data_IF_423083428905
#
_entry.id   IF_423083428905
#
_cell.length_a   1.000
_cell.length_b   1.000
_cell.length_c   1.000
_cell.angle_alpha   90.00
_cell.angle_beta   90.00
_cell.angle_gamma   90.00
#
_symmetry.space_group_name_H-M   'P 1'
#
loop_
_entity.id
_entity.type
_entity.pdbx_description
1 polymer ?
#
# COMPACT_ATOMS: atom_id res chain seq x y z
N UNK A 1 -42.44 3.35 31.97
CA UNK A 1 -40.48 2.92 31.48
C UNK A 1 -40.81 3.26 30.33
N UNK A 2 -40.64 4.65 30.37
CA UNK A 2 -39.39 4.97 29.04
C UNK A 2 -38.23 4.45 28.29
N UNK A 3 -38.06 4.01 26.91
CA UNK A 3 -36.70 3.55 26.84
C UNK A 3 -36.19 4.61 25.98
N UNK A 4 -35.44 5.05 26.97
CA UNK A 4 -34.40 6.18 26.05
C UNK A 4 -33.57 5.75 25.19
N UNK A 5 -33.65 5.68 23.75
CA UNK A 5 -33.12 5.63 22.58
C UNK A 5 -32.01 6.54 22.68
N UNK A 6 -30.66 6.14 22.71
CA UNK A 6 -29.52 6.62 23.01
C UNK A 6 -29.35 6.80 21.67
N UNK A 7 -29.85 7.80 20.67
CA UNK A 7 -29.14 8.24 19.44
C UNK A 7 -27.64 8.04 19.27
N UNK A 8 -27.48 7.21 18.68
CA UNK A 8 -25.90 7.46 18.34
C UNK A 8 -25.26 8.28 17.44
N UNK A 9 -25.33 9.61 17.77
CA UNK A 9 -25.23 10.83 17.11
C UNK A 9 -23.54 10.11 15.91
N UNK A 10 -24.06 10.02 15.08
CA UNK A 10 -22.89 9.06 14.05
C UNK A 10 -22.68 10.48 12.95
N UNK A 11 -21.13 11.03 13.35
CA UNK A 11 -20.45 12.27 12.35
C UNK A 11 -21.03 12.10 11.25
N UNK A 12 -21.72 13.28 10.82
CA UNK A 12 -22.09 13.51 9.03
C UNK A 12 -20.77 13.20 8.50
N UNK A 13 -20.98 12.72 7.19
CA UNK A 13 -19.93 12.56 5.61
C UNK A 13 -18.96 14.08 6.09
N UNK A 14 -20.21 15.26 6.14
CA UNK A 14 -19.25 16.54 5.94
C UNK A 14 -18.41 16.32 6.71
N UNK A 15 -18.89 16.73 8.35
CA UNK A 15 -18.26 16.66 9.53
C UNK A 15 -16.95 15.87 9.01
N UNK A 16 -16.91 14.67 8.96
CA UNK A 16 -15.48 13.73 8.41
C UNK A 16 -14.99 14.31 7.77
N UNK A 17 -15.67 15.08 6.68
CA UNK A 17 -14.62 15.68 5.14
C UNK A 17 -13.95 16.75 6.28
N UNK A 18 -14.38 17.20 7.07
CA UNK A 18 -13.76 18.39 7.62
C UNK A 18 -12.89 18.37 8.40
N UNK A 19 -12.68 17.36 9.57
CA UNK A 19 -11.67 16.80 10.01
C UNK A 19 -10.63 15.95 9.30
N UNK A 20 -10.92 15.40 8.34
CA UNK A 20 -9.81 15.06 7.22
C UNK A 20 -9.12 16.50 7.01
N UNK A 21 -9.74 17.38 6.07
CA UNK A 21 -9.11 18.58 5.56
C UNK A 21 -8.36 19.81 7.01
N UNK A 22 -8.64 19.40 7.83
CA UNK A 22 -7.86 20.18 8.78
C UNK A 22 -6.92 19.75 9.18
N UNK A 23 -6.74 18.30 9.27
CA UNK A 23 -5.84 16.95 9.80
C UNK A 23 -4.73 17.11 8.78
N UNK A 24 -5.24 16.85 7.61
CA UNK A 24 -4.42 16.99 6.71
C UNK A 24 -3.65 18.26 6.00
N UNK A 25 -4.16 19.46 6.52
CA UNK A 25 -3.66 20.86 6.43
C UNK A 25 -2.71 20.89 7.34
N UNK A 26 -2.93 20.47 8.62
CA UNK A 26 -2.19 20.63 9.84
C UNK A 26 -0.95 19.75 9.60
N UNK A 27 -1.10 18.05 9.20
CA UNK A 27 0.11 17.95 9.23
C UNK A 27 0.89 18.17 7.60
N UNK A 28 0.71 18.81 6.92
CA UNK A 28 1.41 19.52 5.53
C UNK A 28 2.25 20.63 6.41
N UNK A 29 1.27 21.48 7.15
CA UNK A 29 2.07 22.63 7.62
C UNK A 29 3.45 22.68 8.59
N UNK A 30 2.59 21.14 9.39
CA UNK A 30 4.60 20.56 9.72
C UNK A 30 5.84 20.26 9.31
N UNK A 31 5.38 19.50 8.00
CA UNK A 31 6.52 19.04 7.76
C UNK A 31 6.84 20.32 6.52
N UNK A 32 6.05 21.61 6.24
CA UNK A 32 7.11 22.32 5.22
C UNK A 32 7.60 23.27 6.25
N UNK A 33 7.36 23.20 7.51
CA UNK A 33 8.36 24.23 8.39
C UNK A 33 9.47 22.82 8.69
N UNK A 34 9.00 21.94 8.85
CA UNK A 34 10.62 20.81 9.13
C UNK A 34 11.30 21.12 7.89
N UNK A 35 11.04 21.09 6.66
CA UNK A 35 11.67 21.20 5.44
C UNK A 35 12.33 22.70 5.12
N UNK A 36 11.38 23.50 5.71
CA UNK A 36 12.14 25.50 6.25
C UNK A 36 13.51 25.33 7.13
N UNK A 37 13.04 24.91 8.09
CA UNK A 37 14.29 24.40 9.55
C UNK A 37 15.53 23.89 8.82
N UNK A 38 15.85 22.53 8.35
CA UNK A 38 16.27 21.69 7.68
C UNK A 38 17.18 22.73 6.50
N UNK A 39 16.79 23.04 5.40
CA UNK A 39 17.59 24.18 4.68
C UNK A 39 17.63 25.78 5.33
N UNK A 40 17.31 26.38 6.11
CA UNK A 40 17.74 26.87 7.12
C UNK A 40 19.15 26.72 7.86
N UNK A 41 19.17 25.79 8.66
CA UNK A 41 20.32 24.76 9.39
C UNK A 41 21.51 24.75 8.58
N UNK A 42 21.14 24.24 6.99
CA UNK A 42 22.31 24.19 6.34
C UNK A 42 23.27 25.45 5.74
N UNK A 43 22.43 26.25 5.95
CA UNK A 43 22.91 27.99 5.70
C UNK A 43 23.38 28.41 6.72
N UNK A 44 22.64 27.99 8.54
CA UNK A 44 23.40 28.60 9.10
C UNK A 44 24.22 27.98 10.27
N UNK A 45 23.84 26.55 10.23
CA UNK A 45 24.44 25.45 11.11
C UNK A 45 23.41 25.47 12.08
N UNK A 46 23.76 24.47 12.44
CA UNK A 46 22.70 23.51 13.68
C UNK A 46 23.59 22.21 14.40
N UNK A 47 23.74 22.18 15.38
CA UNK A 47 23.93 20.89 15.86
C UNK A 47 22.88 19.61 15.47
N UNK A 48 23.68 18.90 15.89
CA UNK A 48 23.54 17.53 15.41
C UNK A 48 22.04 16.95 16.27
N UNK A 49 22.26 17.39 17.57
CA UNK A 49 20.61 16.93 18.04
C UNK A 49 19.63 18.10 18.01
N UNK A 50 19.64 19.39 17.70
CA UNK A 50 18.62 19.71 16.81
C UNK A 50 18.07 19.47 15.66
N UNK A 51 18.86 19.17 14.47
CA UNK A 51 18.58 18.22 13.11
C UNK A 51 17.91 17.09 13.49
N UNK A 52 18.57 16.25 14.24
CA UNK A 52 17.71 14.92 14.64
C UNK A 52 16.10 15.11 15.38
N UNK A 53 16.09 16.20 15.97
CA UNK A 53 14.90 16.20 16.39
C UNK A 53 13.92 17.09 15.41
N UNK A 54 14.35 17.63 14.65
CA UNK A 54 13.47 18.13 13.05
C UNK A 54 13.29 16.49 12.58
N UNK A 55 13.99 16.62 12.11
CA UNK A 55 13.88 15.26 11.66
C UNK A 55 13.14 13.82 12.26
N UNK A 56 13.27 13.58 13.68
CA UNK A 56 12.08 12.38 14.48
C UNK A 56 10.73 13.51 14.41
N UNK A 57 10.41 15.04 14.22
CA UNK A 57 9.37 15.60 13.76
C UNK A 57 8.45 15.28 12.54
N UNK A 58 9.31 15.43 11.85
CA UNK A 58 8.90 15.32 10.42
C UNK A 58 8.85 13.63 9.63
N UNK A 59 9.35 12.71 10.39
CA UNK A 59 9.00 11.53 10.36
C UNK A 59 7.97 11.01 11.38
N UNK A 60 7.20 11.69 12.13
CA UNK A 60 6.06 11.29 12.62
C UNK A 60 5.12 11.95 12.41
N UNK A 61 5.62 13.39 11.52
CA UNK A 61 4.40 13.64 11.20
C UNK A 61 3.73 13.18 9.16
N UNK A 62 4.65 12.43 8.50
CA UNK A 62 4.45 11.43 7.86
C UNK A 62 4.20 10.33 7.90
N UNK A 63 4.04 9.51 9.34
CA UNK A 63 3.71 8.43 9.65
C UNK A 63 2.50 8.69 10.39
N UNK A 64 1.81 9.59 10.85
CA UNK A 64 0.84 10.24 11.26
C UNK A 64 -0.30 10.38 10.04
N UNK A 65 0.02 11.47 8.89
CA UNK A 65 -0.69 11.20 7.62
C UNK A 65 -0.83 10.06 7.21
N UNK A 66 0.06 8.59 7.03
CA UNK A 66 -0.41 7.59 6.48
C UNK A 66 -1.28 6.78 7.39
N UNK A 67 -0.85 7.15 8.41
CA UNK A 67 -1.87 6.28 9.22
C UNK A 67 -3.77 6.77 9.26
N UNK A 68 -3.36 8.03 9.41
CA UNK A 68 -4.97 8.48 8.98
C UNK A 68 -5.25 8.29 7.79
N UNK A 69 -4.80 8.14 6.33
CA UNK A 69 -4.93 8.06 5.57
C UNK A 69 -5.49 6.43 5.37
N UNK A 70 -5.07 5.71 5.98
CA UNK A 70 -5.12 4.07 6.12
C UNK A 70 -6.17 4.09 6.91
N UNK A 71 -7.05 4.72 7.93
CA UNK A 71 -7.83 4.57 8.66
C UNK A 71 -9.28 4.99 7.99
N UNK A 72 -9.00 6.10 7.91
CA UNK A 72 -10.40 6.44 6.58
C UNK A 72 -10.67 5.92 5.87
N UNK A 73 -9.66 5.13 5.00
CA UNK A 73 -9.95 4.37 3.62
C UNK A 73 -10.62 2.91 4.00
N UNK A 74 -9.94 2.65 5.45
CA UNK A 74 -11.02 1.43 6.41
C UNK A 74 -12.28 2.35 6.70
N UNK A 75 -12.61 3.05 6.82
CA UNK A 75 -13.57 3.65 7.73
C UNK A 75 -14.71 3.46 6.46
N UNK A 76 -14.35 3.94 5.37
CA UNK A 76 -14.96 4.65 3.48
C UNK A 76 -15.77 2.78 3.56
N UNK A 77 -14.66 1.72 3.18
CA UNK A 77 -14.61 0.59 3.16
C UNK A 77 -15.84 -0.14 4.09
N UNK A 78 -15.76 -0.18 5.28
CA UNK A 78 -16.77 -0.66 6.26
C UNK A 78 -18.26 0.25 5.96
N UNK A 79 -18.34 1.48 5.10
CA UNK A 79 -19.59 1.71 5.15
C UNK A 79 -20.35 0.80 3.67
N UNK A 80 -21.49 0.47 4.34
CA UNK A 80 -22.61 -0.25 3.67
C UNK A 80 -22.68 0.44 2.00
N UNK A 81 -22.79 1.97 1.79
CA UNK A 81 -22.68 2.69 0.43
C UNK A 81 -21.76 2.32 0.01
N UNK A 82 -20.35 2.05 -0.04
CA UNK A 82 -19.11 2.03 -0.80
C UNK A 82 -19.10 0.60 -1.20
N UNK A 83 -19.98 0.30 -1.92
CA UNK A 83 -19.79 -1.02 -3.10
C UNK A 83 -18.64 -0.99 -3.85
N UNK A 84 -17.51 -2.26 -3.84
CA UNK A 84 -16.72 -1.73 -5.05
C UNK A 84 -17.32 -1.95 -6.36
N UNK A 85 -17.16 -1.01 -7.39
CA UNK A 85 -17.35 -0.90 -8.68
C UNK A 85 -16.60 -2.03 -9.53
N UNK A 86 -16.86 -3.23 -9.65
CA UNK A 86 -16.36 -5.14 -10.79
C UNK A 86 -16.55 -4.74 -12.22
N UNK A 87 -15.45 -4.80 -12.61
CA UNK A 87 -15.38 -4.44 -13.86
C UNK A 87 -13.98 -5.61 -14.72
N UNK A 88 -14.02 -5.66 -15.81
CA UNK A 88 -12.68 -6.29 -16.36
C UNK A 88 -11.83 -5.81 -16.02
N UNK A 89 -10.67 -6.00 -15.45
CA UNK A 89 -8.98 -5.32 -15.81
C UNK A 89 -8.11 -5.88 -16.20
N UNK A 90 -6.87 -5.48 -16.81
CA UNK A 90 -5.99 -6.33 -17.31
C UNK A 90 -4.72 -5.94 -15.99
N UNK A 91 -4.55 -7.12 -15.23
CA UNK A 91 -3.77 -7.30 -13.82
C UNK A 91 -2.18 -7.12 -14.31
N UNK A 92 -1.35 -7.17 -15.69
CA UNK A 92 -0.55 -7.28 -16.20
C UNK A 92 -0.25 -5.57 -16.48
N UNK A 93 -1.27 -4.36 -17.21
CA UNK A 93 -1.07 -3.43 -17.07
C UNK A 93 -1.02 -2.71 -15.89
N UNK A 94 -1.88 -2.83 -14.79
CA UNK A 94 -1.44 -2.56 -13.38
C UNK A 94 -0.46 -2.67 -12.87
N UNK A 95 -0.02 -3.69 -12.67
CA UNK A 95 1.32 -4.17 -12.27
C UNK A 95 2.77 -3.44 -12.98
N UNK A 96 2.24 -3.26 -14.51
CA UNK A 96 3.47 -2.60 -14.67
C UNK A 96 3.58 -1.23 -14.44
N UNK A 97 2.23 -0.54 -14.43
CA UNK A 97 2.25 0.60 -13.93
C UNK A 97 2.49 1.45 -12.52
N UNK A 98 2.19 0.40 -11.18
CA UNK A 98 3.21 0.14 -10.21
C UNK A 98 4.47 0.84 -9.96
N UNK A 99 4.54 -0.65 -10.90
CA UNK A 99 6.43 -1.02 -10.94
C UNK A 99 7.27 -0.20 -11.68
N UNK A 100 6.37 0.79 -12.79
CA UNK A 100 7.30 1.76 -13.55
C UNK A 100 7.24 3.32 -12.60
N UNK A 101 6.68 3.34 -11.54
CA UNK A 101 6.07 3.97 -10.45
C UNK A 101 7.28 4.16 -9.80
N UNK A 102 7.77 2.70 -9.13
CA UNK A 102 8.50 2.70 -8.20
C UNK A 102 10.20 2.63 -8.71
N UNK A 103 10.74 3.02 -9.72
CA UNK A 103 11.88 3.05 -10.72
C UNK A 103 12.72 4.54 -9.20
N UNK A 104 12.21 5.19 -8.94
CA UNK A 104 12.41 5.95 -7.74
C UNK A 104 12.74 5.65 -6.66
N UNK A 105 12.13 4.43 -6.66
CA UNK A 105 12.51 3.86 -4.93
C UNK A 105 13.88 3.53 -5.28
N UNK A 106 13.70 2.45 -6.17
CA UNK A 106 15.02 1.54 -6.77
C UNK A 106 16.10 1.92 -6.73
N UNK A 107 16.37 3.60 -7.40
CA UNK A 107 17.13 4.53 -7.05
C UNK A 107 18.13 4.91 -5.30
N UNK A 108 16.70 5.42 -4.82
CA UNK A 108 16.89 5.56 -3.68
C UNK A 108 17.29 4.65 -2.02
N UNK A 109 16.26 3.21 -2.46
CA UNK A 109 16.42 2.30 -1.22
C UNK A 109 17.34 1.47 -1.33
N UNK A 110 17.99 1.74 -2.93
CA UNK A 110 19.07 0.16 -3.51
C UNK A 110 18.16 -1.15 -3.17
N UNK A 111 17.00 -1.31 -3.52
CA UNK A 111 16.48 -2.29 -4.01
C UNK A 111 15.82 -2.61 -5.24
N UNK A 112 15.80 -4.21 -5.80
CA UNK A 112 16.15 -4.46 -6.69
C UNK A 112 14.20 -4.70 -6.47
N UNK A 113 13.50 -4.33 -7.83
CA UNK A 113 12.22 -4.58 -7.97
C UNK A 113 11.96 -5.40 -9.20
N UNK A 114 11.75 -6.85 -9.20
CA UNK A 114 11.20 -7.91 -10.62
C UNK A 114 10.09 -8.29 -10.82
N UNK A 115 9.81 -8.29 -12.14
CA UNK A 115 8.41 -8.36 -12.54
C UNK A 115 8.66 -9.70 -12.94
N UNK A 116 7.65 -10.58 -12.51
CA UNK A 116 7.72 -12.13 -13.44
C UNK A 116 6.28 -12.60 -13.63
N UNK A 117 5.95 -12.69 -15.05
CA UNK A 117 4.40 -12.57 -15.66
C UNK A 117 4.73 -14.42 -15.76
N UNK A 118 5.60 -15.35 -15.67
CA UNK A 118 5.31 -16.89 -16.60
C UNK A 118 5.37 -16.98 -18.18
N UNK A 119 5.26 -15.42 -19.07
CA UNK A 119 5.10 -15.51 -20.23
C UNK A 119 3.71 -15.14 -20.55
N UNK A 120 3.00 -14.62 -19.43
CA UNK A 120 1.67 -13.95 -19.78
C UNK A 120 1.77 -12.19 -20.05
N UNK A 121 0.60 -12.19 -21.17
CA UNK A 121 1.15 -10.87 -21.73
C UNK A 121 -0.19 -10.07 -21.19
N UNK A 122 -0.99 -10.86 -20.56
CA UNK A 122 -2.69 -10.29 -20.42
C UNK A 122 -3.50 -11.51 -19.09
N UNK A 123 -3.77 -10.22 -18.11
CA UNK A 123 -4.50 -11.39 -17.32
C UNK A 123 -5.77 -10.40 -16.52
N UNK A 124 -6.71 -10.61 -17.40
CA UNK A 124 -7.98 -10.32 -17.01
C UNK A 124 -8.89 -11.01 -15.67
N UNK A 125 -8.94 -9.75 -15.16
CA UNK A 125 -9.97 -10.37 -13.83
C UNK A 125 -10.77 -9.34 -13.84
N UNK A 126 -11.89 -10.43 -12.59
CA UNK A 126 -12.81 -8.60 -12.35
C UNK A 126 -12.37 -8.34 -10.93
N UNK A 127 -12.20 -7.04 -10.95
CA UNK A 127 -11.59 -5.83 -10.07
C UNK A 127 -12.19 -4.58 -10.05
N UNK A 128 -12.23 -4.13 -8.63
CA UNK A 128 -12.12 -2.26 -8.44
C UNK A 128 -11.11 -1.95 -8.57
N UNK A 129 -10.72 -1.46 -9.57
CA UNK A 129 -9.45 -0.57 -10.06
C UNK A 129 -8.64 0.03 -8.77
N UNK A 130 -9.11 1.06 -8.27
CA UNK A 130 -8.79 1.30 -7.17
C UNK A 130 -8.33 0.75 -5.98
N UNK A 131 -9.08 -0.36 -5.57
CA UNK A 131 -8.97 -1.21 -4.47
C UNK A 131 -7.36 -2.11 -5.34
N UNK A 132 -7.76 -2.49 -6.23
CA UNK A 132 -6.59 -3.26 -6.76
C UNK A 132 -5.35 -2.34 -6.80
N UNK A 133 -5.28 -1.62 -7.47
CA UNK A 133 -4.44 -0.19 -6.96
C UNK A 133 -3.33 -0.48 -5.94
N UNK A 134 -4.66 -0.02 -5.09
CA UNK A 134 -4.26 0.08 -3.29
C UNK A 134 -3.76 -1.15 -2.56
N UNK A 135 -4.27 -2.66 -2.91
CA UNK A 135 -3.71 -3.20 -2.52
C UNK A 135 -2.27 -3.61 -2.91
N UNK A 136 -1.96 -3.60 -4.31
CA UNK A 136 -0.58 -3.87 -4.86
C UNK A 136 0.76 -2.64 -4.38
N UNK A 137 0.21 -1.52 -3.98
CA UNK A 137 0.81 -0.56 -3.72
C UNK A 137 1.17 -0.82 -2.25
N UNK A 138 0.55 -1.59 -1.18
CA UNK A 138 0.76 -1.73 0.20
C UNK A 138 1.46 -3.02 0.22
N UNK A 139 1.00 -3.74 -0.85
CA UNK A 139 1.79 -5.05 -0.73
C UNK A 139 3.55 -5.05 -1.03
N UNK A 140 3.51 -3.93 -2.24
CA UNK A 140 4.95 -3.13 -2.32
C UNK A 140 5.56 -2.73 -1.32
N UNK A 141 5.25 -1.65 -0.95
CA UNK A 141 5.27 -0.99 0.11
C UNK A 141 5.86 -1.82 1.70
N UNK A 142 5.76 -2.58 1.95
CA UNK A 142 5.57 -3.47 2.67
C UNK A 142 6.43 -4.80 2.33
N UNK A 143 6.65 -4.69 1.25
CA UNK A 143 8.04 -5.87 0.82
C UNK A 143 9.34 -4.99 0.79
N UNK A 144 9.07 -3.65 0.42
CA UNK A 144 10.35 -2.72 0.42
C UNK A 144 10.72 -2.23 1.63
N UNK A 145 9.84 -2.05 2.23
CA UNK A 145 10.27 -1.79 4.08
C UNK A 145 10.80 -2.90 4.87
N UNK A 146 10.61 -4.22 4.66
CA UNK A 146 11.35 -5.47 5.09
C UNK A 146 12.30 -6.02 4.27
N UNK A 147 12.96 -5.37 2.88
CA UNK A 147 13.79 -5.89 2.42
C UNK A 147 14.87 -4.84 2.93
N UNK A 148 16.26 -5.23 2.70
CA UNK A 148 17.59 -4.83 2.99
C UNK A 148 18.17 -3.80 1.93
N UNK A 149 19.37 -3.21 1.99
CA UNK A 149 20.07 -2.17 0.77
C UNK A 149 20.64 -3.71 -0.12
N UNK A 150 20.69 -3.42 -1.61
CA UNK A 150 21.07 -4.66 -2.34
C UNK A 150 19.95 -5.86 -2.51
N UNK A 151 19.32 -5.57 -1.72
CA UNK A 151 18.09 -6.39 -1.16
C UNK A 151 17.10 -6.75 -2.98
N UNK A 152 16.29 -7.71 -3.12
CA UNK A 152 15.21 -7.82 -3.95
C UNK A 152 13.35 -7.86 -3.78
N UNK A 153 12.46 -7.15 -4.37
CA UNK A 153 11.52 -7.92 -4.24
C UNK A 153 11.06 -8.11 -5.75
N UNK A 154 10.28 -9.48 -5.70
CA UNK A 154 9.57 -10.04 -6.84
C UNK A 154 8.38 -9.91 -6.89
N UNK A 155 7.78 -9.60 -7.82
CA UNK A 155 6.22 -8.99 -8.15
C UNK A 155 5.76 -10.65 -9.35
N UNK A 156 5.08 -11.60 -8.74
CA UNK A 156 5.30 -12.49 -9.92
C UNK A 156 3.44 -13.00 -9.84
N UNK A 157 3.33 -13.36 -11.62
CA UNK A 157 2.01 -13.30 -11.79
C UNK A 157 2.19 -14.97 -12.47
N UNK A 158 0.91 -15.72 -11.84
CA UNK A 158 1.27 -17.20 -12.83
C UNK A 158 -0.29 -18.17 -12.60
N UNK A 159 -0.73 -17.93 -13.32
CA UNK A 159 -2.35 -18.62 -13.88
C UNK A 159 -2.19 -20.57 -13.42
N UNK A 160 -2.80 -21.14 -12.27
CA UNK A 160 -3.36 -22.04 -11.78
C UNK A 160 -4.55 -22.41 -12.83
N UNK A 161 -4.95 -23.69 -12.45
CA UNK A 161 -5.99 -24.32 -13.11
C UNK A 161 -7.60 -23.55 -12.29
N UNK A 162 -7.64 -23.04 -11.39
CA UNK A 162 -8.55 -22.52 -10.61
C UNK A 162 -8.64 -21.12 -10.49
N UNK A 163 -7.39 -20.35 -10.52
CA UNK A 163 -7.17 -19.04 -10.12
C UNK A 163 -6.28 -18.37 -11.07
N UNK A 164 -5.71 -17.27 -10.80
CA UNK A 164 -4.54 -16.75 -10.83
C UNK A 164 -3.73 -16.21 -9.47
N UNK A 165 -2.93 -16.19 -9.71
CA UNK A 165 -1.92 -16.16 -8.10
C UNK A 165 -0.92 -15.00 -8.30
N UNK A 166 -1.03 -14.11 -7.89
CA UNK A 166 -0.21 -12.71 -7.27
C UNK A 166 0.34 -12.52 -6.10
N UNK A 167 2.01 -12.94 -6.73
CA UNK A 167 2.59 -13.48 -5.67
C UNK A 167 3.66 -12.01 -5.26
N UNK A 168 3.93 -11.35 -3.84
CA UNK A 168 5.00 -10.15 -4.31
C UNK A 168 5.72 -10.73 -2.58
N UNK A 169 7.18 -10.78 -3.10
CA UNK A 169 8.09 -11.79 -2.26
C UNK A 169 9.57 -10.65 -2.16
N UNK A 170 9.88 -10.68 -0.82
CA UNK A 170 10.99 -9.70 -0.06
C UNK A 170 11.92 -11.11 0.26
N UNK A 171 13.23 -10.29 0.25
CA UNK A 171 14.21 -11.16 1.06
C UNK A 171 14.56 -10.55 2.19
N UNK A 172 13.90 -9.71 2.91
CA UNK A 172 14.31 -8.98 4.38
C UNK A 172 13.95 -10.32 5.34
N UNK A 173 14.00 -9.28 6.84
CA UNK A 173 13.97 -10.27 7.94
C UNK A 173 13.14 -11.39 8.38
N UNK A 174 12.14 -11.26 7.13
CA UNK A 174 10.95 -12.55 7.33
C UNK A 174 9.95 -12.08 8.20
N UNK A 175 8.87 -12.95 8.52
CA UNK A 175 7.81 -13.11 9.74
C UNK A 175 8.55 -13.76 10.88
N UNK A 176 8.36 -12.83 12.24
CA UNK A 176 9.07 -13.97 13.06
C UNK A 176 7.85 -14.97 13.73
N UNK A 177 8.55 -15.91 13.93
CA UNK A 177 7.45 -16.74 14.60
C UNK A 177 6.83 -17.65 13.74
N UNK A 178 6.65 -19.07 14.28
CA UNK A 178 5.45 -20.09 13.39
C UNK A 178 4.33 -19.94 12.89
N UNK A 179 3.53 -18.43 13.40
CA UNK A 179 2.26 -18.51 13.36
C UNK A 179 1.75 -16.84 12.68
N UNK A 180 2.39 -17.10 11.25
CA UNK A 180 2.13 -15.87 10.09
C UNK A 180 0.78 -15.77 9.90
N UNK A 181 0.05 -16.97 9.90
CA UNK A 181 -1.51 -16.74 10.46
C UNK A 181 -2.30 -15.83 11.49
N UNK A 182 -1.54 -15.56 12.67
CA UNK A 182 -1.74 -15.04 14.01
C UNK A 182 -0.86 -13.12 14.10
N UNK A 183 -0.16 -13.61 12.46
CA UNK A 183 0.24 -11.92 12.49
C UNK A 183 -0.98 -11.31 11.85
N UNK A 184 -0.89 -12.37 10.82
CA UNK A 184 -2.88 -11.26 9.91
C UNK A 184 -3.69 -11.14 10.89
N UNK A 185 -3.95 -12.12 12.10
CA UNK A 185 -5.03 -12.01 13.27
C UNK A 185 -4.73 -10.86 14.35
N UNK A 186 -3.52 -10.99 14.76
CA UNK A 186 -3.00 -10.64 15.65
C UNK A 186 -2.57 -9.11 16.06
N UNK A 187 -2.43 -8.23 16.28
CA UNK A 187 -2.61 -6.86 16.04
C UNK A 187 -1.07 -6.56 16.96
N UNK A 188 -0.24 -7.40 16.90
CA UNK A 188 1.24 -6.63 16.72
C UNK A 188 2.22 -6.22 15.77
N UNK A 189 2.42 -5.03 15.83
CA UNK A 189 3.82 -4.65 14.61
C UNK A 189 4.83 -5.57 14.98
N UNK A 190 5.64 -5.52 13.91
CA UNK A 190 6.81 -5.96 13.85
C UNK A 190 8.05 -5.09 13.52
N UNK A 191 6.91 -4.02 12.48
CA UNK A 191 8.25 -3.06 12.65
C UNK A 191 6.93 -1.04 12.56
N UNK A 192 7.19 -1.17 14.35
CA UNK A 192 6.40 -0.22 14.73
C UNK A 192 5.90 0.71 14.35
N UNK A 193 4.47 -0.26 13.31
CA UNK A 193 3.55 0.48 12.31
C UNK A 193 1.84 -0.33 13.18
N UNK A 194 0.91 1.28 12.81
CA UNK A 194 -0.37 0.41 12.91
C UNK A 194 -1.41 -0.96 12.56
N UNK A 195 -0.48 -1.41 11.61
CA UNK A 195 -0.64 -2.82 10.92
C UNK A 195 -2.03 -2.47 9.83
N UNK A 196 -2.75 -1.16 9.90
CA UNK A 196 -3.84 -0.71 8.95
C UNK A 196 -3.66 -1.04 7.65
N UNK A 197 -2.18 -1.13 6.99
CA UNK A 197 -1.89 -1.52 5.51
C UNK A 197 -2.16 -2.92 5.25
N UNK A 198 -1.62 -3.80 5.70
CA UNK A 198 -2.06 -5.12 5.75
C UNK A 198 -3.83 -5.48 6.09
N UNK A 199 -3.98 -4.62 7.33
CA UNK A 199 -5.87 -4.49 7.13
C UNK A 199 -6.19 -4.47 6.19
N UNK A 200 -5.98 -3.53 5.30
CA UNK A 200 -6.92 -2.42 4.75
C UNK A 200 -6.53 -3.29 3.03
N UNK A 201 -5.08 -4.48 2.71
CA UNK A 201 -4.71 -4.97 2.00
C UNK A 201 -5.96 -6.26 1.53
N UNK A 202 -6.29 -6.73 3.44
CA UNK A 202 -7.26 -7.65 3.42
C UNK A 202 -8.47 -7.22 2.99
N UNK A 203 -8.89 -6.26 3.30
CA UNK A 203 -9.83 -5.77 3.18
C UNK A 203 -10.59 -5.21 1.19
N UNK A 204 -9.27 -4.69 0.77
CA UNK A 204 -9.18 -4.89 -0.14
C UNK A 204 -9.74 -6.67 -1.99
N UNK A 205 -9.27 -7.33 -0.73
CA UNK A 205 -8.79 -8.52 -1.23
C UNK A 205 -10.66 -8.66 -1.08
N UNK A 206 -11.08 -8.85 -0.02
CA UNK A 206 -12.88 -8.99 0.13
C UNK A 206 -13.41 -8.68 -0.12
N UNK A 207 -13.42 -7.55 -0.68
CA UNK A 207 -14.31 -6.50 -1.23
C UNK A 207 -14.28 -7.26 -3.36
N UNK A 208 -13.51 -7.30 -3.32
CA UNK A 208 -12.81 -8.42 -4.95
C UNK A 208 -13.25 -9.58 -5.14
N UNK A 209 -13.77 -10.19 -3.59
CA UNK A 209 -13.73 -11.94 -3.87
C UNK A 209 -12.51 -12.51 -4.09
N UNK A 210 -11.42 -11.87 -3.51
CA UNK A 210 -9.86 -12.30 -3.72
C UNK A 210 -9.53 -13.25 -2.59
N UNK A 211 -8.50 -13.62 -2.21
CA UNK A 211 -7.91 -13.79 -1.12
C UNK A 211 -6.87 -13.96 -0.40
N UNK A 212 -6.02 -13.03 0.80
CA UNK A 212 -4.67 -13.00 0.49
C UNK A 212 -4.07 -13.80 1.57
N UNK A 213 -3.18 -14.49 1.55
CA UNK A 213 -1.99 -14.85 2.57
C UNK A 213 -0.66 -14.54 2.74
N UNK A 214 -0.11 -14.95 3.68
CA UNK A 214 1.11 -14.36 3.96
C UNK A 214 2.01 -15.70 4.65
N UNK A 215 3.61 -15.89 3.75
CA UNK A 215 3.93 -17.18 3.66
C UNK A 215 5.46 -16.65 4.22
N UNK A 216 6.24 -17.64 4.84
CA UNK A 216 7.82 -17.55 4.62
C UNK A 216 8.23 -17.54 3.33
N UNK A 217 9.09 -17.01 2.34
CA UNK A 217 9.91 -17.02 1.23
C UNK A 217 10.45 -18.04 1.38
N UNK A 218 10.88 -18.77 -0.13
CA UNK A 218 11.27 -20.54 -0.49
C UNK A 218 12.45 -20.21 0.33
N UNK A 219 13.29 -18.92 0.28
CA UNK A 219 14.83 -18.83 0.95
C UNK A 219 15.21 -17.75 1.88
N UNK A 220 14.43 -16.61 1.59
CA UNK A 220 14.65 -16.07 3.10
C UNK A 220 13.58 -14.87 2.83
N UNK A 221 12.37 -14.23 3.90
CA UNK A 221 11.67 -13.09 3.51
C UNK A 221 10.22 -13.42 3.51
N UNK A 222 9.15 -12.65 3.33
CA UNK A 222 7.85 -12.47 3.46
C UNK A 222 7.55 -13.32 1.82
N UNK A 223 6.61 -13.98 1.75
CA UNK A 223 5.47 -14.03 0.50
C UNK A 223 4.50 -13.50 0.59
N UNK A 224 3.43 -12.59 0.13
CA UNK A 224 2.32 -12.15 0.11
C UNK A 224 1.69 -13.10 -1.08
N UNK A 225 0.57 -13.65 -0.78
CA UNK A 225 -0.26 -14.30 -1.94
C UNK A 225 -1.27 -13.81 -2.46
N UNK A 226 -1.60 -13.85 -3.30
CA UNK A 226 -3.09 -13.46 -3.71
C UNK A 226 -3.73 -14.52 -4.41
N UNK A 227 -4.76 -14.79 -4.17
CA UNK A 227 -5.47 -16.16 -5.25
C UNK A 227 -6.28 -15.10 -6.32
N UNK A 228 -6.90 -15.32 -7.03
CA UNK A 228 -7.49 -14.08 -8.04
C UNK A 228 -8.44 -15.10 -8.69
N UNK A 229 -9.82 -15.07 -8.34
CA UNK A 229 -10.96 -15.98 -9.30
C UNK A 229 -10.13 -15.39 -10.96
N UNK A 230 -10.26 -16.85 -11.84
CA UNK A 230 -10.16 -16.83 -13.09
C UNK A 230 -11.49 -16.05 -13.81
N UNK A 231 -11.76 -14.98 -14.65
CA UNK A 231 -12.48 -14.28 -15.25
C UNK A 231 -13.79 -15.06 -16.00
N UNK A 232 -14.88 -15.43 -15.48
CA UNK A 232 -15.39 -16.38 -15.96
C UNK A 232 -16.69 -15.76 -17.00
N UNK A 233 -16.39 -14.43 -17.17
CA UNK A 233 -17.44 -13.53 -17.89
C UNK A 233 -17.79 -12.99 -19.41
N UNK A 234 -18.51 -12.79 -19.87
CA UNK A 234 -18.66 -13.26 -21.14
C UNK A 234 -17.43 -12.71 -22.21
N UNK A 235 -17.03 -13.39 -22.64
CA UNK A 235 -16.00 -13.04 -23.61
C UNK A 235 -16.70 -12.70 -25.67
N UNK A 236 -16.01 -11.84 -25.97
CA UNK A 236 -16.59 -11.93 -27.35
C UNK A 236 -16.66 -12.96 -28.11
N UNK A 237 -17.14 -13.37 -29.32
CA UNK A 237 -17.06 -14.54 -29.95
C UNK A 237 -15.57 -14.85 -30.50
N UNK A 238 -14.72 -14.07 -30.92
CA UNK A 238 -13.19 -14.16 -31.13
C UNK A 238 -12.82 -14.23 -29.71
N UNK A 239 -13.06 -14.83 -28.42
CA UNK A 239 -12.19 -14.81 -26.90
C UNK A 239 -11.74 -14.00 -26.82
N UNK A 240 -12.07 -12.90 -26.95
CA UNK A 240 -11.29 -11.29 -26.29
C UNK A 240 -12.48 -10.71 -25.38
N UNK A 241 -11.86 -10.13 -24.36
CA UNK A 241 -13.20 -9.83 -23.54
C UNK A 241 -12.74 -7.89 -23.46
N UNK A 242 -13.46 -7.91 -23.17
CA UNK A 242 -13.83 -5.67 -23.73
C UNK A 242 -13.02 -5.22 -21.88
N UNK A 243 -12.17 -4.68 -21.84
CA UNK A 243 -11.69 -4.33 -21.15
C UNK A 243 -12.15 -2.63 -20.86
N UNK A 244 -12.41 -1.91 -19.66
CA UNK A 244 -13.07 -1.23 -19.83
C UNK A 244 -11.43 -0.15 -20.34
N UNK A 245 -11.76 0.50 -21.28
CA UNK A 245 -10.47 1.68 -21.55
C UNK A 245 -10.84 2.79 -21.11
N UNK A 246 -9.60 3.20 -20.47
CA UNK A 246 -9.45 4.52 -19.91
C UNK A 246 -9.14 5.63 -21.08
N UNK A 247 -9.72 6.79 -20.60
CA UNK A 247 -8.85 8.00 -21.44
C UNK A 247 -7.65 8.66 -21.15
N UNK A 248 -6.89 8.82 -22.05
CA UNK A 248 -5.57 9.41 -21.66
C UNK A 248 -5.60 10.36 -20.32
N UNK A 249 -6.58 11.39 -20.35
CA UNK A 249 -6.54 12.14 -18.97
C UNK A 249 -6.92 11.34 -17.58
N UNK A 250 -7.32 10.12 -17.62
CA UNK A 250 -7.21 9.49 -16.73
C UNK A 250 -6.48 8.58 -16.19
N UNK A 251 -5.70 8.18 -17.38
CA UNK A 251 -4.47 7.21 -17.53
C UNK A 251 -3.31 8.52 -17.03
N UNK A 252 -3.06 9.42 -17.20
CA UNK A 252 -2.02 10.87 -16.78
C UNK A 252 -2.34 10.82 -15.29
N UNK A 253 -4.08 11.60 -14.87
CA UNK A 253 -4.23 11.64 -13.36
C UNK A 253 -3.41 10.43 -12.12
N UNK A 254 -3.97 8.84 -12.73
CA UNK A 254 -3.94 7.76 -12.01
C UNK A 254 -2.13 7.77 -11.99
N UNK A 255 -1.29 7.97 -13.14
CA UNK A 255 0.03 7.68 -12.79
C UNK A 255 0.43 9.00 -11.72
N UNK A 256 -0.57 10.12 -11.33
CA UNK A 256 -0.19 10.81 -10.70
C UNK A 256 -0.27 10.74 -9.38
N UNK A 257 -1.55 9.91 -9.35
CA UNK A 257 -1.98 9.50 -8.08
C UNK A 257 -1.13 8.35 -7.35
N UNK A 258 -0.72 7.25 -8.32
CA UNK A 258 0.06 6.61 -7.96
C UNK A 258 1.58 7.04 -7.31
N UNK A 259 2.44 8.17 -8.30
CA UNK A 259 3.47 8.27 -8.04
C UNK A 259 3.41 8.73 -6.51
N UNK A 260 2.17 10.05 -6.27
CA UNK A 260 2.16 10.38 -4.71
C UNK A 260 2.31 9.44 -3.55
N UNK A 261 1.50 8.60 -3.58
CA UNK A 261 1.67 7.69 -3.07
C UNK A 261 2.32 6.80 -2.48
N UNK A 262 3.16 6.30 -3.71
CA UNK A 262 4.69 6.00 -3.81
C UNK A 262 5.38 7.25 -2.82
N UNK A 263 5.61 7.97 -3.49
CA UNK A 263 6.57 9.05 -2.41
C UNK A 263 6.13 9.25 -1.09
N UNK A 264 5.08 9.05 -0.85
CA UNK A 264 4.42 9.23 0.64
C UNK A 264 5.33 7.76 1.33
N UNK A 265 4.48 6.76 1.02
CA UNK A 265 5.00 5.84 1.17
C UNK A 265 6.31 5.28 1.65
N UNK A 266 7.42 6.08 0.58
CA UNK A 266 8.84 6.25 0.78
C UNK A 266 9.47 6.86 2.01
N UNK A 267 8.73 7.88 2.03
CA UNK A 267 8.95 9.08 3.07
C UNK A 267 9.06 8.56 4.55
N UNK A 268 8.11 7.43 4.47
CA UNK A 268 7.40 6.72 5.78
C UNK A 268 8.78 5.56 6.21
N UNK A 269 9.18 5.54 5.95
CA UNK A 269 10.94 4.32 5.58
C UNK A 269 11.52 4.78 6.83
N UNK A 270 11.92 3.77 7.32
CA UNK A 270 12.81 4.32 8.79
C UNK A 270 14.20 4.84 7.85
N UNK A 271 14.80 5.63 7.89
CA UNK A 271 16.78 5.53 7.67
C UNK A 271 16.88 4.53 8.60
N UNK A 272 17.44 3.63 6.80
CA UNK A 272 18.07 2.12 7.54
C UNK A 272 19.33 2.58 8.59
N UNK A 273 19.10 2.19 9.42
CA UNK A 273 20.48 2.27 10.18
C UNK A 273 21.34 1.19 10.39
N UNK A 274 22.63 1.53 10.19
CA UNK A 274 23.58 0.07 10.61
C UNK A 274 23.14 -0.82 11.09
N UNK A 275 23.35 -2.19 10.58
CA UNK A 275 22.82 -3.84 11.17
C UNK A 275 23.32 -3.67 12.51
N UNK A 276 24.42 -3.43 13.09
CA UNK A 276 24.73 -3.25 14.32
C UNK A 276 24.26 -3.15 15.20
N UNK A 277 23.23 -1.82 15.45
CA UNK A 277 22.30 -1.30 16.38
C UNK A 277 21.07 -1.74 17.03
N UNK A 278 20.52 -3.18 16.44
CA UNK A 278 19.55 -3.85 16.58
C UNK A 278 19.85 -5.21 17.46
N UNK A 279 20.79 -5.19 18.36
CA UNK A 279 20.98 -6.36 19.91
C UNK A 279 21.10 -6.11 20.92
#
# INVERSE_FOLDING_TARGET
>A
MEQQKTETRSITAEQRKRVEEVCFRSLALIGRNCEYLEQHFDRTGADESTRQAVADIDTAAIQLDRTLTEAITLLEFLREDTKPQLYPIDLCELLQQVAAQSDMIRAQLGVDIRLDYGGCTTCCVMADRRDAELLCLHLLSNALRASREGGSVCIALRRTESDWQLTVTDDGCGLPGEDVQAALENRRSFLGGAQLGLLLCRECCRRMDWSLQLEPAPEKGTQAVVSIPLYTGESRPDGTVELRTSSETEREQRKYHLRAMLVREMRTMPERGDPEDEF
#
